data_IF_286542626986
#
_entry.id   IF_286542626986
#
_cell.length_a   1.000
_cell.length_b   1.000
_cell.length_c   1.000
_cell.angle_alpha   90.00
_cell.angle_beta   90.00
_cell.angle_gamma   90.00
#
_symmetry.space_group_name_H-M   'P 1'
#
loop_
_entity.id
_entity.type
_entity.pdbx_description
1 polymer ?
#
# COMPACT_ATOMS: atom_id res chain seq x y z
N UNK A 1 62.86 -13.80 -60.91
CA UNK A 1 61.88 -12.87 -60.13
C UNK A 1 62.45 -11.44 -59.80
N UNK A 2 61.62 -10.21 -60.09
CA UNK A 2 62.23 -9.04 -60.97
C UNK A 2 63.18 -8.54 -59.91
N UNK A 3 62.93 -8.67 -58.64
CA UNK A 3 64.01 -7.91 -57.57
C UNK A 3 63.39 -6.78 -56.97
N UNK A 4 61.76 -6.30 -57.32
CA UNK A 4 61.97 -5.14 -56.75
C UNK A 4 60.66 -5.07 -55.60
N UNK A 5 61.39 -4.01 -54.88
CA UNK A 5 61.03 -4.12 -53.44
C UNK A 5 59.09 -3.49 -53.50
N UNK A 6 58.41 -4.37 -52.91
CA UNK A 6 57.20 -3.69 -52.93
C UNK A 6 56.93 -2.51 -51.61
N UNK A 7 56.37 -1.03 -52.54
CA UNK A 7 56.46 -0.19 -51.44
C UNK A 7 55.05 -0.23 -50.63
N UNK A 8 55.11 0.21 -49.35
CA UNK A 8 54.47 0.07 -48.04
C UNK A 8 52.94 0.40 -48.60
N UNK A 9 51.84 -0.51 -48.15
CA UNK A 9 50.49 -0.43 -48.53
C UNK A 9 49.51 1.10 -48.31
N UNK A 10 49.30 1.89 -49.45
CA UNK A 10 48.97 2.83 -49.13
C UNK A 10 47.96 2.91 -48.12
N UNK A 11 47.61 3.68 -47.21
CA UNK A 11 46.71 3.47 -46.05
C UNK A 11 45.04 4.09 -47.17
N UNK A 12 43.94 3.26 -46.87
CA UNK A 12 42.99 3.22 -47.76
C UNK A 12 42.13 4.63 -46.72
N UNK A 13 41.39 5.80 -47.63
CA UNK A 13 40.70 6.84 -46.89
C UNK A 13 39.73 6.31 -45.88
N UNK A 14 39.81 6.92 -44.83
CA UNK A 14 39.02 6.52 -43.71
C UNK A 14 37.54 6.74 -44.33
N UNK A 15 36.62 6.28 -44.51
CA UNK A 15 35.63 6.82 -44.81
C UNK A 15 35.15 7.60 -43.44
N UNK A 16 34.69 9.07 -44.09
CA UNK A 16 34.25 9.63 -42.88
C UNK A 16 32.85 9.61 -42.77
N UNK A 17 32.29 8.55 -41.22
CA UNK A 17 31.42 7.78 -40.84
C UNK A 17 30.28 9.18 -40.86
N UNK A 18 29.53 9.90 -42.14
CA UNK A 18 28.86 10.65 -41.69
C UNK A 18 27.47 10.03 -41.08
N UNK A 19 27.17 10.56 -39.93
CA UNK A 19 26.33 9.91 -39.11
C UNK A 19 24.74 10.48 -39.47
N UNK A 20 23.55 9.92 -39.90
CA UNK A 20 22.62 10.51 -40.63
C UNK A 20 22.05 11.42 -39.17
N UNK A 21 21.51 12.38 -39.88
CA UNK A 21 20.89 13.68 -38.96
C UNK A 21 20.07 12.84 -38.12
N UNK A 22 19.49 13.13 -37.34
CA UNK A 22 18.97 12.90 -36.22
C UNK A 22 17.11 13.32 -36.35
N UNK A 23 16.62 12.30 -36.25
CA UNK A 23 15.39 12.37 -36.59
C UNK A 23 14.34 13.61 -36.01
N UNK A 24 13.55 14.61 -36.02
CA UNK A 24 12.95 15.46 -35.23
C UNK A 24 11.59 15.07 -35.54
N UNK A 25 10.49 14.31 -35.04
CA UNK A 25 9.09 14.69 -35.33
C UNK A 25 8.83 15.64 -35.43
N UNK A 26 7.19 15.95 -36.41
CA UNK A 26 6.80 17.20 -36.79
C UNK A 26 6.28 17.63 -35.54
N UNK A 27 5.77 19.34 -34.86
CA UNK A 27 5.06 19.32 -34.13
C UNK A 27 3.57 18.98 -34.16
N UNK A 28 2.95 18.92 -32.84
CA UNK A 28 1.77 18.76 -32.57
C UNK A 28 0.49 19.23 -33.49
N UNK A 29 -0.44 18.14 -34.39
CA UNK A 29 -1.48 18.94 -34.59
C UNK A 29 -3.01 19.50 -33.44
N UNK A 30 -3.63 20.21 -33.76
CA UNK A 30 -4.79 21.19 -32.77
C UNK A 30 -5.41 19.76 -32.80
N UNK A 31 -6.02 18.43 -33.11
CA UNK A 31 -6.53 17.40 -33.03
C UNK A 31 -5.27 16.55 -31.94
N UNK A 32 -6.55 15.48 -31.04
CA UNK A 32 -6.25 14.23 -30.41
C UNK A 32 -4.88 15.31 -29.11
N UNK A 33 -4.56 14.41 -28.73
CA UNK A 33 -3.11 14.40 -27.72
C UNK A 33 -1.87 14.12 -28.42
N UNK A 34 -1.06 14.58 -27.70
CA UNK A 34 0.74 14.96 -28.04
C UNK A 34 0.81 13.86 -28.44
N UNK A 35 0.90 12.68 -27.44
CA UNK A 35 1.20 10.87 -27.36
C UNK A 35 0.56 10.40 -28.90
N UNK A 36 -0.76 10.60 -28.67
CA UNK A 36 -1.31 10.03 -30.32
C UNK A 36 -0.82 10.73 -31.72
N UNK A 37 -0.20 11.69 -31.78
CA UNK A 37 0.47 12.41 -32.91
C UNK A 37 1.43 11.77 -32.95
N UNK A 38 2.78 11.45 -31.61
CA UNK A 38 3.47 11.41 -31.97
C UNK A 38 3.54 9.79 -32.15
N UNK A 39 3.06 8.96 -31.86
CA UNK A 39 3.00 7.70 -31.83
C UNK A 39 2.44 8.01 -33.60
N UNK A 40 1.51 8.53 -34.32
CA UNK A 40 1.43 8.31 -35.30
C UNK A 40 2.24 8.64 -36.26
N UNK A 41 3.31 9.73 -35.88
CA UNK A 41 4.62 10.19 -36.96
C UNK A 41 5.45 8.60 -36.99
N UNK A 42 5.42 8.08 -35.98
CA UNK A 42 6.46 6.79 -36.22
C UNK A 42 6.29 5.32 -36.63
N UNK A 43 5.20 5.42 -36.92
CA UNK A 43 4.74 4.43 -37.69
C UNK A 43 3.43 4.77 -39.05
N UNK A 44 3.63 4.07 -40.30
CA UNK A 44 2.74 4.91 -41.55
C UNK A 44 1.24 4.08 -41.08
N UNK A 45 1.13 2.67 -40.53
CA UNK A 45 0.07 2.08 -39.77
C UNK A 45 -0.37 3.01 -38.62
N UNK A 46 -1.54 4.14 -38.04
CA UNK A 46 -1.59 4.41 -36.60
C UNK A 46 -1.86 3.48 -35.78
N UNK A 47 -0.94 3.28 -34.65
CA UNK A 47 -1.06 2.43 -33.51
C UNK A 47 -1.76 3.62 -32.33
N UNK A 48 -2.36 2.45 -31.52
CA UNK A 48 -2.69 3.29 -30.22
C UNK A 48 -1.50 3.76 -29.16
N UNK A 49 -1.22 4.39 -28.57
CA UNK A 49 -0.66 5.11 -27.50
C UNK A 49 -0.19 3.80 -26.68
N UNK A 50 0.61 3.28 -26.27
CA UNK A 50 0.31 2.52 -25.03
C UNK A 50 0.80 3.22 -23.39
N UNK A 51 -0.03 2.42 -23.02
CA UNK A 51 -0.55 2.65 -21.46
C UNK A 51 0.79 2.42 -20.12
N UNK A 52 1.19 3.09 -19.44
CA UNK A 52 2.42 1.91 -18.48
C UNK A 52 0.89 0.95 -17.32
N UNK A 53 0.79 -0.01 -17.92
CA UNK A 53 0.33 -0.69 -17.47
C UNK A 53 0.45 -1.85 -15.94
N UNK A 54 2.10 -1.46 -15.80
CA UNK A 54 2.49 -1.92 -14.34
C UNK A 54 2.41 -0.95 -13.34
N UNK A 55 2.33 0.37 -13.86
CA UNK A 55 1.91 1.59 -12.91
C UNK A 55 0.87 1.63 -12.63
N UNK A 56 -0.28 1.01 -13.32
CA UNK A 56 -1.93 0.88 -13.31
C UNK A 56 -1.94 -0.13 -12.27
N UNK A 57 -1.68 -0.77 -12.49
CA UNK A 57 -2.20 -2.73 -11.56
C UNK A 57 -1.30 -2.37 -10.10
N UNK A 58 -0.07 -1.40 -9.94
CA UNK A 58 0.59 -1.35 -8.69
C UNK A 58 -0.41 -0.10 -7.45
N UNK A 59 -0.65 0.84 -8.57
CA UNK A 59 -1.20 1.85 -8.28
C UNK A 59 -2.38 1.55 -7.59
N UNK A 60 -3.51 1.08 -8.77
CA UNK A 60 -4.83 1.15 -8.44
C UNK A 60 -5.20 -0.13 -7.00
N UNK A 61 -5.73 0.88 -5.80
CA UNK A 61 -7.28 1.78 -6.00
C UNK A 61 -6.73 2.96 -5.86
N UNK A 62 -5.07 3.17 -5.33
CA UNK A 62 -4.33 4.17 -4.29
C UNK A 62 -4.43 5.64 -5.13
N UNK A 63 -5.21 6.68 -4.68
CA UNK A 63 -5.63 7.73 -4.67
C UNK A 63 -5.17 8.93 -3.38
N UNK A 64 -5.01 9.94 -3.85
CA UNK A 64 -4.35 11.03 -2.76
C UNK A 64 -5.39 12.01 -2.44
N UNK A 65 -5.71 12.41 -1.86
CA UNK A 65 -6.90 13.29 -1.41
C UNK A 65 -6.43 14.61 -0.72
N UNK A 66 -6.43 16.04 -1.60
CA UNK A 66 -6.11 17.43 -0.77
C UNK A 66 -7.51 18.13 -0.74
N UNK A 67 -7.52 18.91 0.02
CA UNK A 67 -8.56 20.40 0.39
C UNK A 67 -7.67 21.25 0.16
N UNK A 68 -8.25 22.00 -0.90
CA UNK A 68 -8.42 23.50 -1.63
C UNK A 68 -9.11 24.63 -1.76
N UNK A 69 -8.99 25.40 -1.64
CA UNK A 69 -9.46 26.24 -2.14
C UNK A 69 -9.35 27.24 -3.31
N UNK A 70 -10.52 27.79 -4.22
CA UNK A 70 -9.87 28.75 -4.86
C UNK A 70 -8.62 30.16 -5.02
N UNK A 71 -8.27 30.26 -5.93
CA UNK A 71 -7.80 31.66 -5.25
C UNK A 71 -8.71 32.49 -6.21
N UNK A 72 -9.62 33.32 -5.42
CA UNK A 72 -10.63 34.29 -6.05
C UNK A 72 -10.09 35.14 -6.99
N UNK A 73 -11.31 35.24 -7.85
CA UNK A 73 -11.63 36.30 -9.31
C UNK A 73 -12.57 37.07 -8.83
N UNK A 74 -13.79 36.07 -8.36
CA UNK A 74 -15.12 36.79 -8.13
C UNK A 74 -15.78 36.63 -6.52
N UNK A 75 -16.16 37.53 -6.50
CA UNK A 75 -16.62 37.38 -4.62
C UNK A 75 -17.64 36.13 -4.40
N UNK A 76 -18.05 35.95 -5.55
CA UNK A 76 -18.80 34.58 -5.41
C UNK A 76 -18.47 33.57 -5.62
N UNK A 77 -17.25 33.04 -5.98
CA UNK A 77 -16.16 32.29 -5.38
C UNK A 77 -15.76 31.61 -4.26
N UNK A 78 -15.67 33.13 -3.49
CA UNK A 78 -14.86 33.00 -2.20
C UNK A 78 -15.08 31.62 -1.23
N UNK A 79 -16.93 31.09 -0.81
CA UNK A 79 -17.24 30.11 -0.18
C UNK A 79 -16.71 28.49 -0.52
N UNK A 80 -16.39 28.78 -1.38
CA UNK A 80 -16.29 27.30 -2.21
C UNK A 80 -15.18 26.34 -2.01
N UNK A 81 -15.25 25.15 -1.28
CA UNK A 81 -13.99 24.70 -0.79
C UNK A 81 -14.29 23.12 -1.68
N UNK A 82 -13.27 22.67 -2.00
CA UNK A 82 -12.71 21.66 -3.25
C UNK A 82 -11.95 20.35 -2.27
N UNK A 83 -12.13 19.44 -3.11
CA UNK A 83 -11.54 18.24 -3.02
C UNK A 83 -10.66 17.53 -4.42
N UNK A 84 -9.64 18.08 -4.24
CA UNK A 84 -8.73 17.22 -5.25
C UNK A 84 -8.18 16.04 -5.21
N UNK A 85 -8.44 15.09 -5.90
CA UNK A 85 -8.36 13.55 -5.71
C UNK A 85 -7.20 13.25 -7.14
N UNK A 86 -6.08 12.77 -6.27
CA UNK A 86 -5.09 12.28 -7.82
C UNK A 86 -4.61 10.64 -7.73
N UNK A 87 -4.80 10.69 -8.62
CA UNK A 87 -4.58 9.11 -9.18
C UNK A 87 -3.17 8.66 -9.02
N UNK A 88 -2.88 8.09 -8.59
CA UNK A 88 -1.57 7.20 -8.61
C UNK A 88 -1.42 6.33 -9.96
N UNK A 89 -2.72 5.31 -10.46
CA UNK A 89 -2.45 4.83 -11.63
C UNK A 89 -2.13 5.19 -12.76
N UNK A 90 -3.19 6.31 -12.96
CA UNK A 90 -3.09 6.82 -14.11
C UNK A 90 -2.40 8.68 -14.39
N UNK A 91 -2.26 9.30 -13.52
CA UNK A 91 -1.84 10.27 -12.92
C UNK A 91 -2.88 11.70 -13.20
N UNK A 92 -4.23 11.05 -13.16
CA UNK A 92 -5.61 12.28 -13.75
C UNK A 92 -5.47 12.51 -12.35
N UNK A 93 -6.18 14.04 -12.55
CA UNK A 93 -6.54 14.87 -11.42
C UNK A 93 -8.61 14.87 -11.63
N UNK A 94 -9.14 14.48 -10.60
CA UNK A 94 -10.50 15.26 -10.13
C UNK A 94 -10.85 15.69 -9.33
N UNK A 95 -11.51 17.17 -9.44
CA UNK A 95 -11.64 17.96 -8.10
C UNK A 95 -13.56 17.78 -7.84
N UNK A 96 -13.35 17.51 -6.93
CA UNK A 96 -14.93 17.48 -6.72
C UNK A 96 -15.14 18.95 -5.69
N UNK A 97 -16.27 19.38 -5.44
CA UNK A 97 -16.82 20.96 -5.18
C UNK A 97 -17.62 19.83 -3.59
N UNK A 98 -17.28 20.47 -2.59
CA UNK A 98 -17.93 19.99 -1.22
C UNK A 98 -19.28 20.35 -1.42
N UNK A 99 -20.47 20.25 -0.88
CA UNK A 99 -21.96 20.20 -0.56
C UNK A 99 -21.94 21.35 0.61
N UNK A 100 -22.22 22.57 0.46
CA UNK A 100 -22.59 23.66 1.33
C UNK A 100 -24.06 24.17 1.48
N UNK A 101 -24.67 23.80 2.54
CA UNK A 101 -26.04 23.86 2.87
C UNK A 101 -26.34 25.62 2.47
N UNK A 102 -27.68 25.86 2.19
CA UNK A 102 -27.91 27.51 1.77
C UNK A 102 -27.28 27.87 0.52
N UNK A 103 -26.03 27.11 0.20
CA UNK A 103 -25.10 27.89 -0.65
C UNK A 103 -25.93 28.65 -2.32
N UNK A 104 -27.10 28.14 -2.54
CA UNK A 104 -27.78 28.23 -3.76
C UNK A 104 -27.47 27.16 -4.73
N UNK A 105 -25.84 26.68 -4.92
CA UNK A 105 -25.32 25.74 -5.83
C UNK A 105 -25.74 24.67 -5.83
N UNK A 106 -25.68 23.92 -6.83
CA UNK A 106 -25.61 22.30 -6.83
C UNK A 106 -24.20 21.81 -7.15
N UNK A 107 -23.95 21.13 -5.88
CA UNK A 107 -22.73 20.66 -5.84
C UNK A 107 -22.39 19.67 -6.89
N UNK A 108 -21.51 19.18 -7.51
CA UNK A 108 -20.76 18.13 -7.96
C UNK A 108 -19.15 18.42 -8.56
N UNK A 109 -18.92 17.39 -9.27
CA UNK A 109 -17.67 17.28 -10.15
C UNK A 109 -17.35 18.23 -10.81
N UNK A 110 -16.49 19.31 -10.12
CA UNK A 110 -15.77 20.21 -11.39
C UNK A 110 -15.32 19.42 -12.35
N UNK A 111 -14.33 18.96 -12.01
CA UNK A 111 -13.30 18.22 -13.48
C UNK A 111 -13.38 17.01 -13.34
N UNK A 112 -13.82 16.09 -14.48
CA UNK A 112 -13.40 14.88 -14.36
C UNK A 112 -11.91 14.33 -14.59
N UNK A 113 -11.93 13.35 -14.05
CA UNK A 113 -10.83 12.35 -14.15
C UNK A 113 -10.54 13.06 -15.65
N UNK A 114 -8.82 14.03 -15.80
CA UNK A 114 -8.19 14.22 -16.55
C UNK A 114 -6.86 14.85 -16.22
N UNK A 115 -6.13 14.18 -17.66
CA UNK A 115 -4.31 14.72 -17.29
C UNK A 115 -4.81 16.44 -17.22
N UNK A 116 -3.88 16.63 -16.37
CA UNK A 116 -3.55 18.40 -16.08
C UNK A 116 -2.55 19.14 -16.55
N UNK A 117 -2.37 19.74 -17.81
CA UNK A 117 -0.61 20.23 -17.90
C UNK A 117 -0.55 21.26 -16.88
N UNK A 118 0.74 21.51 -16.32
CA UNK A 118 1.64 22.57 -15.95
C UNK A 118 1.21 23.79 -16.94
N UNK A 119 1.41 25.24 -16.20
CA UNK A 119 0.63 26.32 -16.90
C UNK A 119 2.93 26.87 -17.93
N UNK A 120 2.37 27.15 -18.35
CA UNK A 120 3.75 27.49 -19.76
C UNK A 120 4.06 26.58 -20.58
N UNK A 121 3.83 25.18 -20.55
CA UNK A 121 3.87 24.17 -21.30
C UNK A 121 3.61 24.23 -22.79
N UNK A 122 4.62 24.17 -23.49
CA UNK A 122 4.63 24.12 -24.79
C UNK A 122 3.20 22.75 -25.76
N UNK A 123 2.81 23.27 -26.59
CA UNK A 123 1.59 22.14 -26.92
C UNK A 123 2.20 20.71 -27.74
N UNK A 124 3.36 20.63 -27.74
CA UNK A 124 4.46 19.67 -28.29
C UNK A 124 5.13 18.81 -26.99
N UNK A 125 4.94 18.92 -26.00
CA UNK A 125 5.60 18.30 -25.15
C UNK A 125 4.92 18.79 -23.60
N UNK A 126 3.37 18.83 -23.39
CA UNK A 126 3.38 18.77 -22.25
C UNK A 126 3.61 18.36 -20.74
N UNK A 127 4.16 18.74 -19.87
CA UNK A 127 4.33 18.58 -18.65
C UNK A 127 3.35 18.48 -17.84
N UNK A 128 2.89 17.31 -17.13
CA UNK A 128 1.96 17.08 -16.19
C UNK A 128 2.19 17.31 -15.07
N UNK A 129 1.20 17.61 -13.57
CA UNK A 129 1.71 17.34 -12.52
C UNK A 129 1.59 16.60 -11.68
N UNK A 130 2.48 16.47 -11.03
CA UNK A 130 3.13 15.02 -10.30
C UNK A 130 2.41 15.63 -8.86
N UNK A 131 2.83 14.52 -8.05
CA UNK A 131 2.37 14.42 -6.66
C UNK A 131 3.27 15.60 -5.60
N UNK A 132 4.42 15.71 -6.43
CA UNK A 132 5.54 16.44 -6.19
C UNK A 132 5.44 17.76 -5.96
N UNK A 133 4.38 18.22 -6.86
CA UNK A 133 3.89 19.60 -6.94
C UNK A 133 2.75 20.06 -5.77
N UNK A 134 2.30 19.05 -5.04
CA UNK A 134 1.00 19.01 -4.25
C UNK A 134 1.94 19.28 -2.64
N UNK A 135 1.68 20.41 -2.22
CA UNK A 135 2.07 20.70 -1.32
C UNK A 135 1.10 21.46 -0.53
N UNK A 136 1.14 22.07 1.32
CA UNK A 136 0.55 23.01 1.73
C UNK A 136 0.55 24.50 1.46
N UNK A 137 -0.27 25.30 1.15
CA UNK A 137 -0.28 26.53 0.43
C UNK A 137 0.35 26.82 -1.20
N UNK A 138 0.64 25.25 -2.00
CA UNK A 138 0.58 25.04 -2.97
C UNK A 138 -0.42 26.06 -4.59
N UNK A 139 0.14 26.55 -5.41
CA UNK A 139 -1.15 27.56 -6.33
C UNK A 139 -0.84 26.78 -7.28
N UNK A 140 -2.02 25.49 -7.55
CA UNK A 140 -2.26 24.85 -8.62
C UNK A 140 -3.23 25.40 -9.81
N UNK A 141 -2.59 25.51 -10.95
CA UNK A 141 -3.43 26.05 -12.06
C UNK A 141 -4.33 24.72 -12.97
N UNK A 142 -5.81 24.80 -12.88
CA UNK A 142 -6.45 24.14 -13.61
C UNK A 142 -7.07 24.55 -14.49
N UNK A 143 -6.81 24.35 -16.16
CA UNK A 143 -7.71 24.93 -17.07
C UNK A 143 -7.87 26.78 -16.64
N UNK A 144 -7.14 27.27 -16.32
CA UNK A 144 -7.05 28.95 -15.72
C UNK A 144 -8.07 29.48 -14.76
N UNK A 145 -8.35 27.81 -14.17
CA UNK A 145 -8.64 28.33 -12.41
C UNK A 145 -7.34 28.06 -11.23
N UNK A 146 -7.17 29.08 -10.69
CA UNK A 146 -5.95 28.78 -9.62
C UNK A 146 -6.86 28.48 -8.20
N UNK A 147 -5.74 27.17 -8.02
CA UNK A 147 -6.36 26.47 -6.62
C UNK A 147 -5.17 26.63 -5.46
N UNK A 148 -5.53 27.09 -4.38
CA UNK A 148 -4.41 26.74 -3.36
C UNK A 148 -5.08 25.77 -2.14
N UNK A 149 -4.11 24.70 -2.46
CA UNK A 149 -4.11 22.96 -1.09
C UNK A 149 -4.03 23.98 0.43
N UNK A 150 -5.13 23.73 1.20
CA UNK A 150 -5.29 24.24 2.21
C UNK A 150 -4.98 23.06 2.98
N UNK A 151 -5.15 21.82 3.26
CA UNK A 151 -4.93 20.61 3.77
C UNK A 151 -4.67 19.49 2.73
N UNK A 152 -4.17 18.64 3.56
CA UNK A 152 -4.16 16.87 3.05
C UNK A 152 -4.31 16.08 3.96
N UNK A 153 -4.78 14.80 3.60
CA UNK A 153 -5.73 13.92 3.93
C UNK A 153 -4.08 12.61 4.80
N UNK A 154 -4.38 11.91 5.74
CA UNK A 154 -3.85 10.97 6.35
C UNK A 154 -3.04 10.03 5.69
N UNK A 155 -3.70 9.09 4.48
CA UNK A 155 -2.98 8.80 3.37
C UNK A 155 -2.20 9.04 2.80
N UNK A 156 -2.11 10.27 2.82
CA UNK A 156 -1.56 10.81 1.99
C UNK A 156 -0.12 11.27 2.69
N UNK A 157 0.19 11.32 3.49
CA UNK A 157 1.30 11.95 4.70
C UNK A 157 1.83 10.13 4.60
N UNK A 158 1.35 8.51 4.51
CA UNK A 158 1.62 8.00 4.90
C UNK A 158 2.31 7.41 3.45
N UNK A 159 1.87 7.51 2.74
CA UNK A 159 2.07 7.43 1.18
C UNK A 159 3.45 7.78 1.45
N UNK A 160 3.73 9.72 1.58
CA UNK A 160 4.85 10.25 0.68
C UNK A 160 5.91 9.64 1.91
N UNK A 161 5.89 9.47 2.98
CA UNK A 161 6.89 9.01 4.09
C UNK A 161 7.29 7.66 3.74
N UNK A 162 6.78 6.57 3.34
CA UNK A 162 6.81 5.38 2.22
C UNK A 162 7.17 5.19 1.05
N UNK A 163 7.21 6.36 0.44
CA UNK A 163 7.86 6.94 -1.11
C UNK A 163 9.29 8.08 -0.85
N UNK A 164 10.35 7.96 0.19
CA UNK A 164 10.81 9.37 0.56
C UNK A 164 11.80 9.09 -0.76
N UNK A 165 12.18 8.68 -1.76
CA UNK A 165 12.90 8.94 -2.76
C UNK A 165 12.47 9.45 -3.86
N UNK A 166 11.02 9.01 -3.95
CA UNK A 166 9.99 10.19 -4.73
C UNK A 166 9.49 11.69 -4.37
N UNK A 167 9.61 12.35 -3.29
CA UNK A 167 9.41 13.22 -2.96
C UNK A 167 10.92 14.05 -1.97
N UNK A 168 10.76 15.69 -2.76
CA UNK A 168 11.63 16.10 -1.67
C UNK A 168 11.74 16.15 -0.33
N UNK A 169 12.84 16.37 0.11
CA UNK A 169 12.66 16.52 1.65
C UNK A 169 11.69 17.86 2.35
N UNK A 170 11.39 18.94 1.54
CA UNK A 170 10.92 20.18 2.29
C UNK A 170 9.35 19.99 2.08
N UNK A 171 8.48 18.98 1.18
CA UNK A 171 7.27 18.95 0.69
C UNK A 171 6.87 17.78 1.79
N UNK A 172 7.78 17.09 2.06
CA UNK A 172 7.53 15.86 3.41
C UNK A 172 6.99 16.65 4.77
N UNK A 173 8.42 17.56 5.01
CA UNK A 173 8.31 18.86 6.28
C UNK A 173 7.29 19.45 6.27
N UNK A 174 6.99 19.83 4.94
CA UNK A 174 5.86 21.07 4.66
C UNK A 174 4.50 20.26 5.40
N UNK A 175 4.21 18.87 5.16
CA UNK A 175 2.83 17.83 5.14
C UNK A 175 3.16 17.61 6.62
N UNK A 176 4.24 17.46 7.21
CA UNK A 176 4.35 16.56 8.67
C UNK A 176 3.72 17.73 9.17
N UNK A 177 4.58 18.98 9.19
CA UNK A 177 4.24 19.99 9.89
C UNK A 177 2.57 20.75 9.71
N UNK A 178 1.79 20.46 8.90
CA UNK A 178 0.39 20.93 9.16
C UNK A 178 -0.05 19.90 10.10
N UNK A 179 0.16 18.75 9.81
CA UNK A 179 -0.71 17.77 10.44
C UNK A 179 -0.32 17.51 11.95
N UNK A 180 0.98 17.63 12.05
CA UNK A 180 1.00 17.91 13.84
C UNK A 180 0.39 19.30 13.79
N UNK A 181 0.32 20.26 13.36
CA UNK A 181 -0.39 21.33 13.75
C UNK A 181 -1.75 21.23 13.85
N UNK A 182 -2.51 19.96 13.21
CA UNK A 182 -3.89 19.76 13.48
C UNK A 182 -4.15 18.48 14.14
N UNK A 183 -3.29 18.27 15.37
CA UNK A 183 -2.95 17.15 16.21
C UNK A 183 -3.68 15.66 15.40
N UNK A 184 -3.16 15.56 14.04
CA UNK A 184 -3.61 14.40 13.75
C UNK A 184 -2.92 13.32 13.48
N UNK A 185 -1.44 13.23 14.03
CA UNK A 185 -0.75 12.67 13.99
C UNK A 185 -0.17 12.03 15.61
N UNK A 186 -1.10 12.77 16.83
CA UNK A 186 -0.83 12.34 17.59
C UNK A 186 -0.78 10.82 18.46
N UNK A 187 -1.68 9.87 17.46
CA UNK A 187 -1.25 8.23 18.08
C UNK A 187 0.04 8.27 17.55
N UNK A 188 0.27 8.10 16.08
CA UNK A 188 1.24 7.92 15.31
C UNK A 188 2.82 8.22 16.23
N UNK A 189 2.81 9.57 16.95
CA UNK A 189 3.58 10.07 17.65
C UNK A 189 3.32 9.31 18.91
N UNK A 190 2.91 9.01 19.66
CA UNK A 190 2.57 7.95 20.52
C UNK A 190 3.44 6.84 20.76
N UNK A 191 3.29 6.02 19.74
CA UNK A 191 3.25 4.67 19.40
C UNK A 191 4.64 4.20 18.84
N UNK A 192 5.23 5.56 18.56
CA UNK A 192 7.05 5.86 18.22
C UNK A 192 7.55 6.04 19.17
N UNK A 193 6.69 6.98 20.27
CA UNK A 193 7.55 7.13 21.89
C UNK A 193 7.70 6.06 22.57
N UNK A 194 6.29 5.39 22.70
CA UNK A 194 6.52 3.89 23.23
C UNK A 194 7.56 3.10 23.00
N UNK A 195 7.61 3.00 21.43
CA UNK A 195 8.87 2.02 20.84
C UNK A 195 10.22 2.21 21.45
N UNK A 196 10.53 3.70 20.70
CA UNK A 196 11.57 4.17 21.64
C UNK A 196 12.07 3.44 23.08
N UNK A 197 11.08 4.37 23.60
CA UNK A 197 11.24 3.83 25.24
C UNK A 197 11.63 2.20 25.46
N UNK A 198 10.55 1.47 24.96
CA UNK A 198 11.01 -0.10 25.08
C UNK A 198 12.48 -0.09 24.40
N UNK A 199 12.95 0.36 23.28
CA UNK A 199 14.32 0.03 22.91
C UNK A 199 15.24 0.45 23.64
N UNK A 200 15.24 1.75 24.50
CA UNK A 200 16.13 2.10 25.02
C UNK A 200 16.03 1.03 26.45
N UNK A 201 14.74 0.99 26.77
CA UNK A 201 14.99 -0.37 27.98
C UNK A 201 15.63 -1.27 27.97
N UNK A 202 15.63 -2.43 26.73
CA UNK A 202 15.95 -3.09 26.33
C UNK A 202 17.44 -2.94 25.94
N UNK A 203 17.97 -1.91 25.69
CA UNK A 203 19.28 -1.50 25.70
C UNK A 203 19.94 -1.28 27.00
N UNK A 204 19.53 -0.48 28.02
CA UNK A 204 19.73 -1.04 29.47
C UNK A 204 19.98 -2.13 29.96
N UNK A 205 19.00 -2.78 29.78
CA UNK A 205 19.12 -3.98 30.29
C UNK A 205 20.12 -5.46 29.90
N UNK A 206 20.62 -4.83 28.23
CA UNK A 206 21.41 -5.56 27.65
C UNK A 206 23.16 -4.99 28.12
N UNK A 207 23.04 -3.98 28.51
CA UNK A 207 24.43 -3.52 29.20
C UNK A 207 24.77 -4.07 30.60
N UNK A 208 24.09 -4.63 31.54
CA UNK A 208 24.35 -5.11 32.79
C UNK A 208 24.90 -6.28 32.34
N UNK A 209 26.39 -6.84 32.31
CA UNK A 209 27.03 -7.88 33.42
C UNK A 209 27.97 -6.92 33.92
N UNK A 210 28.34 -6.07 34.76
CA UNK A 210 29.55 -6.25 35.55
C UNK A 210 29.07 -6.67 37.30
N UNK A 211 29.10 -7.72 37.45
CA UNK A 211 29.00 -8.56 39.21
C UNK A 211 30.15 -8.60 39.55
N UNK A 212 30.15 -7.14 40.64
CA UNK A 212 31.43 -6.90 41.01
C UNK A 212 31.20 -8.46 42.34
N UNK A 213 32.27 -8.90 42.49
CA UNK A 213 32.41 -10.01 43.41
C UNK A 213 31.77 -10.34 44.82
N UNK A 214 31.30 -11.06 45.04
CA UNK A 214 31.30 -11.62 46.06
C UNK A 214 30.70 -13.50 46.08
N UNK A 215 31.93 -13.95 46.06
CA UNK A 215 31.78 -15.33 46.48
C UNK A 215 31.03 -16.00 47.49
N UNK A 216 30.00 -16.98 47.25
CA UNK A 216 29.70 -17.78 47.99
C UNK A 216 29.11 -18.94 47.32
N UNK A 217 30.10 -20.36 47.04
CA UNK A 217 30.00 -21.07 46.31
C UNK A 217 29.05 -22.31 46.96
N UNK A 218 27.62 -22.06 46.65
CA UNK A 218 26.80 -23.65 46.40
C UNK A 218 27.17 -24.26 45.36
N UNK A 219 27.56 -25.64 45.60
CA UNK A 219 27.82 -26.21 43.91
C UNK A 219 26.35 -26.62 43.48
N UNK A 220 25.69 -26.09 42.49
CA UNK A 220 24.54 -26.34 41.85
C UNK A 220 24.45 -27.13 41.14
N UNK A 221 25.67 -27.86 40.90
CA UNK A 221 25.78 -28.93 39.80
C UNK A 221 25.69 -30.68 40.68
N UNK A 222 25.57 -30.41 41.80
CA UNK A 222 25.96 -31.69 42.87
C UNK A 222 23.93 -31.49 42.95
N UNK A 223 23.44 -31.04 42.81
CA UNK A 223 22.00 -31.14 42.94
C UNK A 223 21.40 -31.12 41.66
N UNK A 224 21.94 -30.76 40.80
CA UNK A 224 21.11 -31.50 39.60
C UNK A 224 21.95 -32.90 38.98
N UNK A 225 22.88 -33.36 39.34
CA UNK A 225 23.45 -34.79 39.46
C UNK A 225 22.87 -35.40 40.23
N UNK A 226 22.38 -35.72 41.40
CA UNK A 226 21.24 -36.05 42.39
C UNK A 226 20.09 -36.12 41.76
N UNK A 227 19.32 -35.32 40.99
CA UNK A 227 18.41 -34.71 40.74
C UNK A 227 17.84 -36.34 39.33
N UNK A 228 19.03 -36.13 37.80
CA UNK A 228 19.51 -37.07 37.12
C UNK A 228 19.46 -38.08 37.10
N UNK A 229 20.25 -38.77 38.74
CA UNK A 229 20.03 -39.80 39.58
C UNK A 229 18.94 -40.39 39.90
N UNK A 230 17.93 -39.63 40.49
CA UNK A 230 17.01 -39.69 40.91
C UNK A 230 16.06 -39.88 39.90
N UNK A 231 16.21 -39.39 38.62
CA UNK A 231 15.02 -39.34 37.48
C UNK A 231 15.05 -40.61 36.81
N UNK A 232 16.75 -41.19 36.91
CA UNK A 232 17.00 -42.51 36.21
C UNK A 232 16.79 -43.60 36.49
N UNK A 233 17.46 -43.80 38.09
CA UNK A 233 16.45 -44.86 38.71
C UNK A 233 14.98 -45.03 39.41
N UNK A 234 13.70 -44.01 38.96
CA UNK A 234 12.74 -44.46 38.54
C UNK A 234 12.45 -44.92 37.59
N UNK A 235 13.20 -45.29 36.27
CA UNK A 235 12.66 -45.45 35.11
C UNK A 235 13.21 -46.40 34.67
N UNK A 236 14.26 -47.76 35.36
CA UNK A 236 15.08 -48.67 35.41
C UNK A 236 15.23 -49.83 36.70
N UNK A 237 13.82 -50.31 36.32
CA UNK A 237 13.79 -51.61 37.76
C UNK A 237 12.89 -52.21 37.65
N UNK A 238 13.09 -53.59 37.32
CA UNK A 238 12.30 -55.10 36.59
C UNK A 238 10.69 -54.88 37.57
N UNK A 239 9.56 -54.25 36.65
CA UNK A 239 8.09 -55.07 36.10
C UNK A 239 7.41 -54.39 35.35
N UNK A 240 6.94 -54.53 33.99
CA UNK A 240 6.32 -54.30 33.46
C UNK A 240 4.78 -54.78 33.51
N UNK A 241 4.06 -53.81 33.68
CA UNK A 241 2.25 -54.38 33.40
C UNK A 241 1.85 -53.19 32.62
N UNK A 242 1.14 -53.26 31.96
CA UNK A 242 0.39 -52.24 30.87
C UNK A 242 -0.78 -52.10 31.90
N UNK A 243 -0.84 -50.85 31.89
CA UNK A 243 -2.22 -50.61 33.20
C UNK A 243 -3.40 -50.78 32.24
N UNK A 244 -4.35 -51.64 33.08
CA UNK A 244 -5.77 -51.49 31.88
C UNK A 244 -6.20 -50.56 31.50
N UNK A 245 -7.04 -50.51 30.49
CA UNK A 245 -7.58 -48.75 29.90
C UNK A 245 -8.39 -48.70 31.33
N UNK A 246 -8.66 -47.57 31.41
CA UNK A 246 -9.72 -46.97 32.77
C UNK A 246 -10.82 -46.89 32.29
N UNK A 247 -11.73 -48.32 32.48
CA UNK A 247 -13.28 -48.41 32.73
C UNK A 247 -14.25 -47.27 32.52
N UNK A 248 -15.20 -46.63 31.39
CA UNK A 248 -16.06 -46.05 30.70
C UNK A 248 -16.66 -45.66 32.17
N UNK A 249 -17.29 -44.41 32.01
CA UNK A 249 -18.37 -43.46 33.87
C UNK A 249 -18.98 -44.87 34.04
N UNK A 250 -19.79 -45.38 33.47
CA UNK A 250 -20.84 -45.96 34.10
C UNK A 250 -20.38 -47.25 34.83
N UNK A 251 -19.05 -47.70 35.16
CA UNK A 251 -18.49 -48.85 36.28
C UNK A 251 -17.85 -48.09 37.63
N UNK A 252 -17.68 -46.72 37.82
CA UNK A 252 -17.60 -45.64 38.06
C UNK A 252 -17.97 -45.52 39.63
N UNK A 253 -19.52 -45.97 39.26
CA UNK A 253 -20.77 -45.32 40.51
C UNK A 253 -21.99 -46.09 39.90
N UNK A 254 -21.76 -47.04 41.05
CA UNK A 254 -22.73 -48.11 40.34
C UNK A 254 -23.98 -47.77 41.19
N UNK A 255 -24.34 -46.67 41.75
CA UNK A 255 -25.96 -46.40 42.59
C UNK A 255 -26.45 -45.18 42.00
N UNK A 256 -25.86 -44.37 40.95
CA UNK A 256 -26.33 -43.64 40.24
C UNK A 256 -27.10 -43.96 38.68
N UNK A 257 -27.47 -44.60 38.62
CA UNK A 257 -28.48 -45.27 37.47
C UNK A 257 -29.94 -46.32 38.46
N UNK A 258 -30.96 -45.43 38.60
CA UNK A 258 -32.44 -45.88 38.41
C UNK A 258 -32.51 -46.20 37.43
N UNK A 259 -33.02 -47.17 36.92
CA UNK A 259 -33.56 -47.70 35.20
C UNK A 259 -34.36 -46.66 34.73
N UNK A 260 -34.80 -46.00 33.47
CA UNK A 260 -35.51 -45.11 33.14
C UNK A 260 -36.45 -46.66 32.19
N UNK A 261 -37.24 -46.86 33.03
CA UNK A 261 -38.25 -48.18 32.35
C UNK A 261 -39.27 -48.10 33.13
N UNK A 262 -39.88 -46.98 33.05
CA UNK A 262 -41.31 -46.70 33.05
C UNK A 262 -41.92 -44.96 33.25
N UNK A 263 -41.69 -44.67 31.60
CA UNK A 263 -42.54 -43.27 31.57
C UNK A 263 -42.41 -43.27 29.36
N UNK A 264 -42.65 -44.37 28.71
CA UNK A 264 -43.23 -44.43 27.48
C UNK A 264 -43.82 -45.25 26.86
N UNK A 265 -44.93 -45.65 27.70
CA UNK A 265 -46.04 -45.87 27.22
C UNK A 265 -46.62 -44.59 26.37
N UNK A 266 -46.84 -45.23 24.99
CA UNK A 266 -47.98 -44.72 24.10
C UNK A 266 -47.09 -43.36 23.28
N UNK A 267 -46.99 -43.72 22.04
CA UNK A 267 -47.59 -43.70 20.96
C UNK A 267 -46.76 -43.62 19.40
N UNK A 268 -46.71 -45.07 19.50
CA UNK A 268 -46.46 -44.91 17.72
C UNK A 268 -47.19 -44.67 16.64
N UNK A 269 -46.77 -43.81 15.95
CA UNK A 269 -47.02 -43.54 14.42
C UNK A 269 -45.79 -43.31 13.59
N UNK A 270 -45.16 -44.20 12.32
CA UNK A 270 -44.60 -43.54 11.16
C UNK A 270 -45.17 -43.79 10.11
N UNK A 271 -45.65 -42.59 9.69
CA UNK A 271 -46.14 -42.47 8.08
C UNK A 271 -45.39 -41.63 7.40
N UNK A 272 -44.57 -42.03 6.72
CA UNK A 272 -44.29 -42.43 5.33
C UNK A 272 -44.06 -41.41 4.99
N UNK A 273 -42.72 -40.14 4.63
CA UNK A 273 -42.98 -39.30 3.41
C UNK A 273 -42.72 -40.09 1.79
N UNK A 274 -43.83 -40.48 1.19
CA UNK A 274 -43.64 -40.64 -0.80
C UNK A 274 -44.07 -39.30 -0.91
N UNK A 275 -42.85 -38.89 -2.12
CA UNK A 275 -43.72 -37.93 -2.90
C UNK A 275 -44.91 -37.75 -3.57
N UNK A 276 -45.70 -37.08 -4.39
CA UNK A 276 -46.13 -36.84 -5.71
C UNK A 276 -46.73 -36.01 -5.86
N UNK A 277 -46.01 -34.83 -7.03
CA UNK A 277 -46.18 -34.28 -7.87
C UNK A 277 -47.78 -34.54 -8.02
N UNK A 278 -48.57 -33.13 -8.23
CA UNK A 278 -49.84 -32.82 -9.02
C UNK A 278 -49.81 -31.44 -9.46
N UNK A 279 -49.34 -31.10 -11.37
CA UNK A 279 -49.62 -30.09 -12.12
C UNK A 279 -50.97 -30.35 -11.77
N UNK A 280 -51.16 -28.85 -12.04
CA UNK A 280 -52.61 -28.23 -12.65
C UNK A 280 -52.39 -26.83 -13.20
N UNK A 281 -52.15 -27.08 -14.79
CA UNK A 281 -52.33 -25.82 -15.89
C UNK A 281 -54.32 -25.17 -15.45
N UNK A 282 -54.03 -24.04 -15.61
CA UNK A 282 -55.07 -23.06 -16.56
C UNK A 282 -55.03 -21.78 -16.29
#
# INVERSE_FOLDING_TARGET
MLGIMQPERIPLPTKDIVTAPEYKPPPHIIFGTPEDTYVSCLSFMPKRPKKDVVRQLLNFPKKLRYSMKMDVVHPEDENRDFILEYSLSDGTIVVQELEKRNSGRREGCFLKATLVAKPKTGRDNPEYYTPQDFYIGAKINIFNHYFIITGVDLFVYRYIEANPKKFPQEVRNNIRNYLVKQNLLFDDIMVETKKIQDKEETKLQSLEPDEATVEKDIDMKQCVRDFEAQTKCRYEGDHGELRPRTPPPEELCPDLIKDPTQLFHQYQDPRIFTENKVERSK
#
